data_IF_665562780455
#
_entry.id   IF_665562780455
#
_cell.length_a   1.000
_cell.length_b   1.000
_cell.length_c   1.000
_cell.angle_alpha   90.00
_cell.angle_beta   90.00
_cell.angle_gamma   90.00
#
_symmetry.space_group_name_H-M   'P 1'
#
loop_
_entity.id
_entity.type
_entity.pdbx_description
1 polymer ?
#
# COMPACT_ATOMS: atom_id res chain seq x y z
N UNK A 1 14.99 16.61 14.44
CA UNK A 1 16.33 17.70 14.46
C UNK A 1 16.04 18.38 13.36
N UNK A 2 16.66 19.84 13.97
CA UNK A 2 16.10 20.65 12.96
C UNK A 2 16.80 20.68 11.81
N UNK A 3 16.25 21.41 10.64
CA UNK A 3 16.61 21.10 9.26
C UNK A 3 16.66 22.65 8.38
N UNK A 4 17.63 22.62 7.89
CA UNK A 4 18.33 24.00 7.08
C UNK A 4 17.30 23.77 5.22
N UNK A 5 17.06 24.43 4.71
CA UNK A 5 17.13 23.90 3.37
C UNK A 5 17.62 25.05 2.59
N UNK A 6 18.59 24.53 1.54
CA UNK A 6 18.99 26.10 1.01
C UNK A 6 18.59 25.67 -1.03
N UNK A 7 18.07 26.78 -1.52
CA UNK A 7 18.07 25.97 -3.05
C UNK A 7 18.75 25.40 -3.76
N UNK A 8 18.59 24.18 -4.61
CA UNK A 8 19.47 23.26 -5.03
C UNK A 8 20.58 24.07 -6.00
N UNK A 9 19.92 25.18 -6.70
CA UNK A 9 21.27 26.24 -7.12
C UNK A 9 22.27 26.68 -6.50
N UNK A 10 22.02 26.80 -5.66
CA UNK A 10 23.29 27.20 -4.68
C UNK A 10 24.64 26.24 -4.28
N UNK A 11 25.52 25.92 -4.51
CA UNK A 11 26.57 25.17 -4.76
C UNK A 11 26.93 24.54 -2.95
N UNK A 12 27.19 23.08 -3.11
CA UNK A 12 26.97 22.64 -1.44
C UNK A 12 28.39 23.57 -0.65
N UNK A 13 29.16 23.81 -1.19
CA UNK A 13 30.17 24.47 -0.18
C UNK A 13 29.66 25.69 -0.05
N UNK A 14 29.19 26.61 -0.88
CA UNK A 14 28.54 28.10 -0.30
C UNK A 14 27.65 27.80 0.52
N UNK A 15 26.70 26.97 0.46
CA UNK A 15 25.51 26.96 1.60
C UNK A 15 26.32 26.33 2.91
N UNK A 16 27.09 25.35 3.10
CA UNK A 16 27.80 25.12 4.23
C UNK A 16 29.12 26.63 5.11
N UNK A 17 29.33 27.06 4.04
CA UNK A 17 30.04 28.40 4.56
C UNK A 17 29.32 29.20 5.10
N UNK A 18 28.06 29.52 4.54
CA UNK A 18 27.15 30.45 5.08
C UNK A 18 26.15 29.72 6.33
N UNK A 19 25.91 28.72 6.39
CA UNK A 19 25.62 27.91 7.57
C UNK A 19 26.55 28.48 8.63
N UNK A 20 27.85 27.68 8.43
CA UNK A 20 28.94 28.26 9.40
C UNK A 20 28.62 29.45 9.83
N UNK A 21 29.13 30.13 9.03
CA UNK A 21 29.07 32.00 8.80
C UNK A 21 27.55 32.29 9.87
N UNK A 22 26.87 31.56 10.21
CA UNK A 22 25.57 31.61 10.95
C UNK A 22 25.51 31.57 12.38
N UNK A 23 26.38 30.11 12.91
CA UNK A 23 26.73 29.28 14.23
C UNK A 23 26.00 27.89 13.76
N UNK A 24 25.91 27.61 12.43
CA UNK A 24 25.28 26.60 12.57
C UNK A 24 26.07 25.19 11.86
N UNK A 25 26.23 24.26 12.24
CA UNK A 25 27.25 23.10 11.78
C UNK A 25 26.46 21.92 11.23
N UNK A 26 26.74 21.80 10.00
CA UNK A 26 25.69 21.04 9.06
C UNK A 26 26.09 19.38 9.18
N UNK A 27 25.12 18.45 9.83
CA UNK A 27 26.11 17.25 9.88
C UNK A 27 25.70 16.19 8.71
N UNK A 28 24.75 16.14 8.01
CA UNK A 28 24.39 15.37 6.82
C UNK A 28 23.68 15.93 5.98
N UNK A 29 23.45 15.48 4.96
CA UNK A 29 22.43 16.06 3.70
C UNK A 29 21.04 14.86 3.48
N UNK A 30 20.54 15.32 3.98
CA UNK A 30 19.27 14.58 4.12
C UNK A 30 18.77 14.68 2.36
N UNK A 31 18.58 14.83 1.41
CA UNK A 31 18.48 14.64 -0.09
C UNK A 31 17.80 16.45 -0.04
N UNK A 32 17.27 15.76 -1.67
CA UNK A 32 16.68 17.48 -2.17
C UNK A 32 14.88 16.89 -1.79
N UNK A 33 14.29 18.03 -1.49
CA UNK A 33 13.20 18.44 -0.98
C UNK A 33 12.20 19.71 -1.98
N UNK A 34 11.04 19.42 -2.15
CA UNK A 34 10.11 20.08 -3.04
C UNK A 34 9.13 21.04 -2.01
N UNK A 35 9.16 21.88 -1.93
CA UNK A 35 8.06 22.48 -1.24
C UNK A 35 7.21 23.76 -1.70
N UNK A 36 5.63 23.40 -1.94
CA UNK A 36 5.08 24.83 -2.50
C UNK A 36 4.85 25.63 -1.63
N UNK A 37 5.42 26.80 -2.35
CA UNK A 37 5.28 28.31 -1.87
C UNK A 37 4.47 29.47 -2.54
N UNK A 38 3.92 30.16 -1.98
CA UNK A 38 3.26 31.15 -2.99
C UNK A 38 4.19 31.81 -4.15
N UNK A 39 5.32 31.49 -4.50
CA UNK A 39 5.98 31.62 -5.51
C UNK A 39 5.67 30.18 -6.57
N UNK A 40 5.49 29.52 -6.32
CA UNK A 40 5.28 27.85 -7.08
C UNK A 40 6.33 26.91 -6.42
N UNK A 41 6.40 25.87 -7.24
CA UNK A 41 7.45 24.65 -6.21
C UNK A 41 9.14 25.48 -6.26
N UNK A 42 9.88 24.89 -5.24
CA UNK A 42 10.79 25.69 -4.83
C UNK A 42 11.56 24.10 -4.26
N UNK A 43 12.72 23.96 -5.40
CA UNK A 43 13.93 22.73 -4.74
C UNK A 43 14.91 23.16 -3.97
N UNK A 44 15.07 22.25 -2.49
CA UNK A 44 16.07 22.47 -1.79
C UNK A 44 16.60 21.26 -1.20
N UNK A 45 18.07 21.46 -0.82
CA UNK A 45 18.77 20.71 -0.59
C UNK A 45 18.99 21.24 1.18
N UNK A 46 18.13 19.60 1.80
CA UNK A 46 18.15 19.98 3.19
C UNK A 46 19.46 19.15 3.73
N UNK A 47 19.34 19.96 4.49
CA UNK A 47 20.46 19.83 5.66
C UNK A 47 20.08 19.29 7.07
N UNK A 48 20.50 18.45 7.49
CA UNK A 48 20.57 18.03 9.21
C UNK A 48 21.64 18.85 10.38
N UNK A 49 21.21 19.71 10.72
CA UNK A 49 22.52 21.15 11.13
C UNK A 49 22.44 20.80 12.95
N UNK A 50 23.45 20.85 13.45
CA UNK A 50 23.20 21.44 14.84
C UNK A 50 23.36 23.11 15.46
N UNK A 51 22.71 23.84 16.13
CA UNK A 51 22.78 24.86 16.68
C UNK A 51 20.97 24.95 16.75
N UNK A 52 20.64 26.61 16.78
CA UNK A 52 19.33 27.03 16.84
C UNK A 52 19.39 27.27 15.32
N UNK A 53 18.18 27.11 15.15
CA UNK A 53 17.86 27.36 13.31
C UNK A 53 16.65 28.39 13.36
N UNK A 54 16.11 28.81 14.46
CA UNK A 54 14.94 30.27 14.48
C UNK A 54 15.63 31.48 14.15
N UNK A 55 15.14 31.73 13.43
CA UNK A 55 15.70 33.07 12.33
C UNK A 55 17.21 32.98 11.35
N UNK A 56 17.58 31.78 11.52
CA UNK A 56 18.45 30.76 10.23
C UNK A 56 18.01 31.24 8.96
N UNK A 57 16.98 31.17 8.48
CA UNK A 57 16.64 31.32 7.15
C UNK A 57 16.72 33.07 6.83
N UNK A 58 16.64 34.09 7.62
CA UNK A 58 16.63 35.45 7.41
C UNK A 58 17.68 35.67 7.13
N UNK A 59 18.91 34.99 7.81
CA UNK A 59 20.21 35.64 8.30
C UNK A 59 21.07 34.78 6.60
N UNK A 60 20.35 33.63 6.38
CA UNK A 60 21.06 33.05 5.62
C UNK A 60 20.67 33.35 3.44
N UNK A 61 19.10 33.65 3.44
CA UNK A 61 18.61 33.85 2.13
C UNK A 61 19.41 35.03 1.31
N UNK A 62 19.56 36.22 2.12
CA UNK A 62 20.23 37.48 1.26
C UNK A 62 21.93 36.72 1.16
N UNK A 63 22.71 35.78 1.97
CA UNK A 63 23.75 35.74 1.77
C UNK A 63 23.97 34.75 0.81
N UNK A 64 22.98 33.96 0.72
CA UNK A 64 23.54 32.94 -0.39
C UNK A 64 22.35 33.58 -1.76
N UNK A 65 21.79 34.78 -1.65
CA UNK A 65 20.79 35.15 -2.75
C UNK A 65 19.81 34.14 -3.58
N UNK A 66 19.59 33.38 -2.55
CA UNK A 66 18.54 32.25 -3.06
C UNK A 66 17.68 31.66 -1.93
N UNK A 67 16.29 31.34 -2.39
CA UNK A 67 15.39 30.80 -0.97
C UNK A 67 16.41 30.00 -0.01
N UNK A 68 15.92 30.25 1.25
CA UNK A 68 16.63 29.14 2.30
C UNK A 68 14.91 28.88 3.12
N UNK A 69 14.83 27.64 3.69
CA UNK A 69 14.09 27.57 4.50
C UNK A 69 15.04 26.32 5.81
N UNK A 70 13.77 26.73 7.15
CA UNK A 70 14.66 26.57 8.17
C UNK A 70 13.34 25.82 9.22
N UNK A 71 13.26 24.49 9.95
CA UNK A 71 12.63 23.78 10.17
C UNK A 71 13.04 23.17 11.21
N UNK A 72 12.03 23.48 12.46
CA UNK A 72 12.46 22.85 13.65
C UNK A 72 11.44 23.28 15.04
N UNK A 73 11.70 22.59 16.30
CA UNK A 73 10.49 22.64 17.51
C UNK A 73 9.85 24.11 17.05
N UNK A 74 10.26 25.12 16.99
CA UNK A 74 9.53 26.78 16.97
C UNK A 74 8.76 27.00 15.95
N UNK A 75 8.26 25.90 14.61
CA UNK A 75 7.47 25.76 13.96
C UNK A 75 6.92 24.58 13.95
N UNK A 76 6.03 24.13 15.41
CA UNK A 76 4.78 23.37 15.96
C UNK A 76 4.04 24.14 15.39
N UNK A 77 3.05 23.86 14.69
CA UNK A 77 1.81 24.58 13.68
C UNK A 77 0.70 23.56 14.48
N UNK A 78 -0.11 24.66 15.92
CA UNK A 78 -1.56 24.04 16.31
C UNK A 78 -1.36 23.41 17.67
N UNK A 79 -1.91 22.86 18.11
CA UNK A 79 -1.93 22.19 19.83
C UNK A 79 -1.34 20.88 19.70
N UNK A 80 -0.29 20.83 20.44
CA UNK A 80 0.57 19.43 20.74
C UNK A 80 -0.14 18.73 21.82
N UNK A 81 -1.00 19.66 22.84
CA UNK A 81 -2.34 18.37 23.65
C UNK A 81 -3.09 18.09 22.62
N UNK A 82 -3.73 18.40 21.34
CA UNK A 82 -4.51 17.87 20.87
C UNK A 82 -4.12 16.16 20.11
N UNK A 83 -3.12 16.08 20.53
CA UNK A 83 -2.02 14.71 19.70
C UNK A 83 -2.05 14.89 18.32
N UNK A 84 -2.71 16.16 17.51
CA UNK A 84 -2.43 16.27 16.44
C UNK A 84 -1.88 17.43 15.95
N UNK A 85 -0.63 17.73 15.26
CA UNK A 85 -0.49 19.07 14.96
C UNK A 85 0.74 18.84 13.58
N UNK A 86 0.46 20.06 13.07
CA UNK A 86 2.05 20.49 11.60
C UNK A 86 3.33 20.52 12.24
N UNK A 87 4.16 20.32 11.59
CA UNK A 87 5.71 20.88 11.75
C UNK A 87 5.80 21.71 10.36
N UNK A 88 6.44 22.75 10.52
CA UNK A 88 6.40 23.78 9.76
C UNK A 88 7.72 24.06 9.09
N UNK A 89 7.69 24.13 7.84
CA UNK A 89 9.20 25.29 7.50
C UNK A 89 8.82 26.54 7.18
N UNK A 90 9.67 27.60 7.98
CA UNK A 90 9.59 28.89 7.70
C UNK A 90 10.66 28.82 6.41
N UNK A 91 10.17 29.73 5.15
CA UNK A 91 10.86 29.77 3.98
C UNK A 91 11.26 31.34 4.02
N UNK A 92 12.65 32.19 3.80
CA UNK A 92 12.71 33.03 2.98
C UNK A 92 13.45 33.07 2.10
N UNK A 93 13.18 34.32 1.32
CA UNK A 93 13.44 34.16 -0.32
C UNK A 93 13.91 35.56 -0.22
N UNK A 94 15.17 35.86 -0.96
CA UNK A 94 16.60 37.13 -0.82
C UNK A 94 15.74 38.21 -1.07
N UNK A 95 14.98 38.68 -1.48
CA UNK A 95 13.90 40.14 -1.47
C UNK A 95 13.29 40.12 0.02
N UNK A 96 13.53 39.57 1.20
CA UNK A 96 13.10 39.57 2.68
C UNK A 96 11.76 38.88 2.66
N UNK A 97 10.99 38.96 2.05
CA UNK A 97 9.72 38.40 1.96
C UNK A 97 10.18 37.03 2.84
N UNK A 98 8.52 36.14 3.74
CA UNK A 98 8.60 35.01 4.12
C UNK A 98 7.19 34.00 4.38
N UNK A 99 7.64 32.87 4.40
CA UNK A 99 6.26 32.49 4.48
C UNK A 99 6.58 31.14 5.41
N UNK A 100 5.33 30.55 5.88
CA UNK A 100 6.00 29.23 7.31
C UNK A 100 4.77 28.35 6.08
N UNK A 101 5.21 26.94 5.79
CA UNK A 101 4.92 26.55 5.20
C UNK A 101 4.77 24.67 6.18
N UNK A 102 2.87 24.11 6.17
CA UNK A 102 3.09 22.91 6.85
C UNK A 102 4.08 22.17 5.98
N UNK A 103 5.19 21.19 6.23
CA UNK A 103 5.77 20.23 5.30
C UNK A 103 5.24 18.38 6.14
N UNK A 104 5.24 18.14 7.59
CA UNK A 104 4.67 17.11 8.14
C UNK A 104 2.90 17.51 8.90
N UNK A 105 2.01 16.61 8.92
CA UNK A 105 1.26 16.27 9.31
C UNK A 105 1.86 15.18 10.79
N UNK A 106 2.15 15.61 12.12
CA UNK A 106 2.16 14.60 13.15
C UNK A 106 0.67 14.41 13.63
N UNK A 107 0.69 12.46 13.87
CA UNK A 107 -0.84 12.21 14.56
C UNK A 107 0.14 11.19 15.44
N UNK A 108 -0.27 11.85 16.90
CA UNK A 108 0.06 11.19 18.17
C UNK A 108 -0.73 10.37 18.83
N UNK A 109 -1.96 9.91 18.17
CA UNK A 109 -2.90 8.48 18.40
C UNK A 109 -2.01 7.46 17.76
N UNK A 110 -1.48 7.63 16.77
CA UNK A 110 -1.05 7.13 15.81
C UNK A 110 0.43 6.38 16.02
N UNK A 111 1.40 7.91 16.19
CA UNK A 111 2.59 7.74 16.53
C UNK A 111 3.28 7.81 14.88
N UNK A 112 2.17 8.61 13.75
CA UNK A 112 2.71 8.96 12.31
C UNK A 112 2.56 10.05 12.29
N UNK A 113 3.98 10.44 11.64
CA UNK A 113 4.09 11.38 10.90
C UNK A 113 4.26 11.50 9.47
N UNK A 114 3.35 12.47 8.72
CA UNK A 114 2.69 12.28 6.89
C UNK A 114 3.16 13.54 6.77
N UNK A 115 4.07 13.17 5.42
CA UNK A 115 4.73 14.48 4.40
C UNK A 115 2.91 15.40 4.50
N UNK A 116 2.79 16.47 3.79
CA UNK A 116 1.47 17.24 3.71
C UNK A 116 1.86 17.12 1.82
N UNK A 117 0.67 17.78 1.60
CA UNK A 117 0.14 17.55 -0.16
C UNK A 117 1.44 19.19 -1.00
N UNK A 118 2.27 19.69 0.73
CA UNK A 118 2.49 21.15 -0.05
C UNK A 118 4.23 20.46 0.30
N UNK A 119 4.42 18.83 0.48
CA UNK A 119 6.05 18.87 0.28
C UNK A 119 6.45 17.44 -0.85
N UNK A 120 7.06 17.31 -1.58
CA UNK A 120 7.41 16.48 -2.13
C UNK A 120 8.90 15.63 -1.78
N UNK A 121 9.45 14.14 -1.78
CA UNK A 121 10.95 14.08 -1.51
C UNK A 121 10.69 13.64 -0.25
N UNK A 122 9.95 13.73 0.49
CA UNK A 122 9.71 13.71 2.37
C UNK A 122 9.44 12.45 2.42
N UNK A 123 9.67 11.38 3.42
CA UNK A 123 9.28 10.46 3.57
C UNK A 123 8.24 10.22 4.97
N UNK A 124 7.64 9.89 4.62
CA UNK A 124 6.19 9.42 5.74
C UNK A 124 7.13 8.49 6.71
N UNK A 125 6.68 8.30 8.31
CA UNK A 125 7.18 7.19 8.88
C UNK A 125 6.30 7.07 10.49
N UNK A 126 6.21 5.65 10.91
CA UNK A 126 5.46 5.54 12.06
C UNK A 126 6.33 4.66 13.08
N UNK A 127 6.07 4.85 14.69
CA UNK A 127 6.55 4.47 15.52
C UNK A 127 5.90 3.40 16.15
N UNK A 128 6.48 1.98 15.79
CA UNK A 128 5.59 0.77 16.98
C UNK A 128 6.63 0.35 17.71
N UNK A 129 6.49 -0.15 18.77
CA UNK A 129 6.71 -0.87 19.70
C UNK A 129 8.14 0.39 20.14
N UNK A 130 8.54 1.10 20.51
CA UNK A 130 8.97 2.09 20.04
C UNK A 130 10.53 2.32 19.01
N UNK A 131 10.17 1.66 17.93
CA UNK A 131 11.18 1.65 16.70
C UNK A 131 10.43 2.62 16.05
N UNK A 132 11.26 3.49 15.33
CA UNK A 132 10.70 4.36 13.78
C UNK A 132 10.86 3.52 12.61
N UNK A 133 9.83 3.63 11.75
CA UNK A 133 9.40 2.54 10.62
C UNK A 133 9.66 3.80 9.31
N UNK A 134 10.32 3.54 8.40
CA UNK A 134 9.70 4.40 7.08
C UNK A 134 8.63 3.69 6.09
N UNK A 135 8.17 4.79 6.01
CA UNK A 135 6.40 4.03 5.23
C UNK A 135 6.68 4.67 3.58
N UNK A 136 6.11 3.51 3.07
CA UNK A 136 5.02 2.48 3.17
C UNK A 136 6.02 0.99 4.28
N UNK A 137 5.77 0.71 4.69
CA UNK A 137 6.20 -0.55 5.67
C UNK A 137 6.69 -1.50 4.45
N UNK A 138 7.58 -1.99 4.50
CA UNK A 138 8.31 -3.13 3.80
C UNK A 138 7.68 -4.73 4.36
N UNK A 139 7.98 -6.07 4.17
CA UNK A 139 7.41 -7.49 4.72
C UNK A 139 8.53 -8.04 5.83
N UNK A 140 9.15 -7.29 5.73
CA UNK A 140 10.36 -7.35 6.91
C UNK A 140 10.17 -6.75 7.96
N UNK A 141 9.31 -5.75 7.53
CA UNK A 141 9.19 -4.61 9.15
C UNK A 141 7.82 -5.18 9.67
N UNK A 142 6.82 -5.46 8.25
CA UNK A 142 5.30 -6.35 8.79
C UNK A 142 5.79 -7.60 10.22
N UNK A 143 6.65 -8.49 9.53
CA UNK A 143 7.20 -9.31 9.99
C UNK A 143 7.59 -9.58 11.34
N UNK A 144 8.55 -7.91 11.79
CA UNK A 144 9.03 -7.62 13.02
C UNK A 144 8.04 -7.09 13.48
N UNK A 145 7.14 -6.03 12.82
CA UNK A 145 5.31 -5.79 13.93
C UNK A 145 5.49 -7.05 14.86
N UNK A 146 5.01 -8.05 13.79
CA UNK A 146 4.03 -9.10 13.65
C UNK A 146 4.49 -9.74 14.86
N UNK A 147 6.13 -9.99 15.14
CA UNK A 147 6.62 -10.63 16.50
C UNK A 147 6.52 -9.70 17.88
N UNK A 148 6.47 -8.41 17.34
CA UNK A 148 5.84 -7.70 18.99
C UNK A 148 4.69 -7.83 19.19
N UNK A 149 3.83 -8.60 18.87
CA UNK A 149 2.37 -9.25 19.21
C UNK A 149 1.28 -7.99 18.81
N UNK A 150 0.32 -8.66 19.32
CA UNK A 150 -1.24 -8.55 18.39
C UNK A 150 -1.49 -6.75 18.42
N UNK A 151 -1.44 -6.35 19.55
CA UNK A 151 -1.61 -4.51 19.45
C UNK A 151 -0.66 -4.03 18.48
N UNK A 152 0.58 -4.49 18.18
CA UNK A 152 1.61 -3.94 17.65
C UNK A 152 1.19 -3.37 15.72
N UNK A 153 0.33 -4.79 15.91
CA UNK A 153 -0.44 -5.20 14.11
C UNK A 153 -1.68 -4.39 14.16
N UNK A 154 -2.34 -4.25 15.16
CA UNK A 154 -3.51 -3.67 15.15
C UNK A 154 -3.35 -1.61 15.35
N UNK A 155 -2.55 -1.26 15.61
CA UNK A 155 -1.78 0.00 15.40
C UNK A 155 -1.43 0.43 14.05
N UNK A 156 -0.90 -0.45 13.25
CA UNK A 156 -0.70 -0.52 11.75
C UNK A 156 -1.76 -0.81 11.08
N UNK A 157 -2.94 -1.69 10.68
CA UNK A 157 -4.39 -1.71 10.56
C UNK A 157 -4.81 -0.43 10.95
N UNK A 158 -5.27 0.03 11.97
CA UNK A 158 -5.79 1.30 12.32
C UNK A 158 -4.91 2.48 11.44
N UNK A 159 -3.68 2.53 11.27
CA UNK A 159 -3.06 3.23 10.55
C UNK A 159 -3.63 3.36 8.84
N UNK A 160 -3.65 2.00 8.37
CA UNK A 160 -3.59 1.63 7.11
C UNK A 160 -5.16 2.33 6.93
N UNK A 161 -5.78 2.05 7.79
CA UNK A 161 -7.82 2.55 7.83
C UNK A 161 -7.76 4.04 7.58
N UNK A 162 -7.04 4.91 7.97
CA UNK A 162 -7.11 5.95 8.21
C UNK A 162 -6.56 6.57 6.99
N UNK A 163 -5.30 6.70 6.54
CA UNK A 163 -4.28 7.21 5.99
C UNK A 163 -4.34 6.03 4.24
N UNK A 164 -5.11 5.60 4.28
CA UNK A 164 -4.76 4.58 2.74
C UNK A 164 -3.64 3.24 3.17
N UNK A 165 -4.26 1.73 2.83
CA UNK A 165 -3.61 0.52 2.47
C UNK A 165 -2.15 0.97 2.25
N UNK A 166 -2.18 1.38 0.77
CA UNK A 166 -0.89 1.94 -0.19
C UNK A 166 0.11 2.70 0.42
N UNK A 167 -0.55 3.43 1.23
CA UNK A 167 0.51 4.70 2.02
C UNK A 167 1.34 3.75 3.21
N UNK A 168 0.73 3.03 3.81
CA UNK A 168 1.21 2.27 4.81
C UNK A 168 1.79 1.22 4.39
N UNK A 169 1.68 0.67 3.97
CA UNK A 169 2.04 -1.06 3.56
C UNK A 169 2.59 -0.87 2.34
N UNK A 170 3.84 -1.25 1.87
CA UNK A 170 4.44 -1.03 0.54
C UNK A 170 3.85 -2.40 -0.51
N UNK A 171 3.73 -2.21 -2.16
CA UNK A 171 2.81 -2.76 -2.62
C UNK A 171 3.52 -4.07 -2.79
N UNK A 172 4.93 -4.25 -2.74
CA UNK A 172 5.38 -5.67 -3.00
C UNK A 172 4.79 -6.69 -1.54
N UNK A 173 5.03 -5.67 -0.62
CA UNK A 173 4.68 -6.18 0.75
C UNK A 173 2.92 -7.12 0.88
N UNK A 174 2.05 -6.19 0.51
CA UNK A 174 0.75 -6.78 -0.13
C UNK A 174 0.17 -8.00 -0.75
N UNK A 175 1.39 -8.33 -2.00
CA UNK A 175 1.50 -8.90 -2.81
C UNK A 175 1.93 -10.43 -2.69
N UNK A 176 3.15 -10.26 -1.73
CA UNK A 176 3.94 -11.01 -1.03
C UNK A 176 2.76 -12.13 0.07
N UNK A 177 2.16 -10.77 1.03
CA UNK A 177 0.74 -11.60 1.91
C UNK A 177 -0.09 -11.94 1.34
N UNK A 178 -0.91 -11.63 0.04
CA UNK A 178 -1.63 -12.38 -0.81
C UNK A 178 -1.37 -14.02 -1.44
N UNK A 179 -0.24 -13.83 -1.65
CA UNK A 179 0.88 -15.11 -2.46
C UNK A 179 1.07 -15.95 -1.49
N UNK A 180 1.52 -15.47 0.07
CA UNK A 180 1.46 -16.31 1.24
C UNK A 180 -0.31 -17.19 1.55
N UNK A 181 -1.36 -16.19 1.65
CA UNK A 181 -2.57 -16.11 2.22
C UNK A 181 -2.91 -17.46 0.82
N UNK A 182 -2.76 -17.51 -0.22
CA UNK A 182 -2.86 -18.26 -1.29
C UNK A 182 -2.30 -19.63 -1.02
N UNK A 183 -0.97 -19.43 -0.83
CA UNK A 183 -0.09 -20.81 -0.54
C UNK A 183 -0.42 -21.41 0.50
N UNK A 184 -1.13 -20.89 1.47
CA UNK A 184 -1.39 -21.31 3.21
C UNK A 184 -2.74 -21.96 2.36
N UNK A 185 -3.24 -21.87 1.79
CA UNK A 185 -4.40 -22.74 1.25
C UNK A 185 -3.85 -23.73 0.05
N UNK A 186 -3.70 -24.71 0.76
CA UNK A 186 -3.01 -26.23 0.23
C UNK A 186 -4.30 -27.35 0.03
N UNK A 187 -4.43 -27.58 -1.25
CA UNK A 187 -5.90 -28.23 -1.64
C UNK A 187 -5.17 -29.43 -2.84
N UNK A 188 -5.39 -30.61 -2.01
CA UNK A 188 -4.65 -31.96 -2.57
C UNK A 188 -6.25 -32.47 -2.27
N UNK A 189 -6.03 -33.64 -4.05
CA UNK A 189 -7.17 -33.93 -4.30
C UNK A 189 -6.72 -35.02 -4.13
N UNK A 190 -7.48 -35.92 -3.48
CA UNK A 190 -8.09 -37.14 -4.06
C UNK A 190 -9.16 -37.95 -5.15
N UNK A 191 -8.77 -38.22 -6.23
CA UNK A 191 -9.55 -38.41 -6.84
C UNK A 191 -10.14 -39.64 -7.46
N UNK A 192 -9.24 -40.81 -6.28
CA UNK A 192 -9.96 -42.05 -6.18
C UNK A 192 -10.49 -42.17 -5.06
N UNK A 193 -10.78 -41.48 -3.81
CA UNK A 193 -11.78 -41.39 -2.94
C UNK A 193 -13.15 -39.89 -2.69
N UNK A 194 -12.76 -39.15 -4.00
CA UNK A 194 -13.56 -38.28 -4.36
C UNK A 194 -13.58 -37.40 -2.86
N UNK A 195 -12.38 -36.83 -2.28
CA UNK A 195 -12.31 -35.94 -1.72
C UNK A 195 -10.85 -34.60 -1.47
N UNK A 196 -11.34 -33.73 -1.28
CA UNK A 196 -10.70 -32.60 -1.29
C UNK A 196 -10.12 -32.21 0.22
N UNK A 197 -8.91 -32.43 0.23
CA UNK A 197 -8.38 -31.80 1.73
C UNK A 197 -7.77 -30.18 1.34
N UNK A 198 -8.54 -29.42 2.03
CA UNK A 198 -8.60 -28.27 1.98
C UNK A 198 -6.99 -27.57 3.50
N UNK A 199 -6.29 -27.21 3.53
CA UNK A 199 -5.57 -27.09 4.32
C UNK A 199 -5.67 -25.60 4.52
N UNK A 200 -6.01 -25.32 5.44
CA UNK A 200 -6.18 -23.70 5.65
C UNK A 200 -5.40 -23.58 7.22
N UNK A 201 -3.80 -22.98 6.94
CA UNK A 201 -3.12 -22.58 8.25
C UNK A 201 -2.86 -23.82 8.87
N UNK A 202 -3.35 -24.34 9.85
CA UNK A 202 -3.10 -25.51 11.31
C UNK A 202 -4.23 -25.69 10.78
N UNK A 203 -5.86 -25.88 10.14
CA UNK A 203 -6.85 -26.37 10.46
C UNK A 203 -6.96 -27.40 8.43
N UNK A 204 -7.07 -28.67 8.81
CA UNK A 204 -7.50 -29.38 7.84
C UNK A 204 -9.17 -30.15 7.49
N UNK A 205 -9.61 -29.38 6.70
CA UNK A 205 -10.77 -29.66 6.44
C UNK A 205 -11.01 -30.57 5.07
N UNK A 206 -12.09 -31.63 5.20
CA UNK A 206 -12.33 -32.27 3.80
C UNK A 206 -13.27 -31.81 3.49
N UNK A 207 -13.98 -31.74 2.04
CA UNK A 207 -14.96 -31.69 1.47
C UNK A 207 -14.78 -32.72 0.09
N UNK A 208 -16.10 -32.77 0.06
CA UNK A 208 -16.91 -33.91 -1.53
C UNK A 208 -15.67 -33.10 -2.61
N UNK A 209 -15.34 -33.52 -3.64
CA UNK A 209 -14.91 -33.01 -4.71
C UNK A 209 -16.15 -32.58 -5.49
N UNK A 210 -17.08 -33.52 -5.87
CA UNK A 210 -18.40 -31.92 -6.74
C UNK A 210 -18.55 -31.06 -5.92
N UNK A 211 -18.66 -30.94 -5.00
CA UNK A 211 -19.49 -29.70 -3.97
C UNK A 211 -18.06 -28.52 -4.59
N UNK A 212 -16.95 -29.33 -3.53
CA UNK A 212 -15.65 -28.04 -4.12
C UNK A 212 -15.82 -28.11 -5.02
N UNK A 213 -15.31 -28.64 -6.69
CA UNK A 213 -15.54 -28.07 -8.20
C UNK A 213 -16.70 -27.40 -7.84
N UNK A 214 -17.82 -27.19 -7.36
CA UNK A 214 -18.86 -26.25 -7.61
C UNK A 214 -18.77 -25.40 -7.58
N UNK A 215 -18.49 -25.08 -6.02
CA UNK A 215 -18.48 -23.85 -5.03
C UNK A 215 -17.23 -22.84 -5.94
N UNK A 216 -16.04 -23.61 -6.20
CA UNK A 216 -15.34 -22.69 -6.80
C UNK A 216 -15.34 -22.23 -7.88
N UNK A 217 -16.68 -22.46 -9.04
CA UNK A 217 -17.25 -21.90 -9.94
C UNK A 217 -18.21 -21.19 -9.59
N UNK A 218 -18.73 -21.13 -8.84
CA UNK A 218 -19.64 -19.96 -8.28
C UNK A 218 -18.72 -18.70 -7.44
N UNK A 219 -17.82 -19.20 -6.87
CA UNK A 219 -16.65 -18.21 -6.27
C UNK A 219 -15.89 -17.59 -7.47
N UNK A 220 -15.76 -17.79 -8.64
CA UNK A 220 -15.43 -17.54 -9.76
C UNK A 220 -14.14 -17.98 -9.87
N UNK A 221 -13.74 -18.48 -9.26
CA UNK A 221 -12.49 -19.55 -8.98
C UNK A 221 -11.62 -20.36 -10.26
N UNK A 222 -12.17 -19.98 -11.39
CA UNK A 222 -12.26 -20.96 -13.23
C UNK A 222 -11.13 -21.53 -12.86
N UNK A 223 -9.88 -20.89 -13.64
CA UNK A 223 -8.23 -21.56 -13.23
C UNK A 223 -8.27 -22.92 -12.54
N UNK A 224 -8.55 -22.77 -11.23
CA UNK A 224 -8.51 -23.95 -9.95
C UNK A 224 -9.74 -25.12 -10.35
N UNK A 225 -10.32 -24.61 -10.80
CA UNK A 225 -11.58 -25.20 -11.47
C UNK A 225 -11.18 -26.20 -12.83
N UNK A 226 -10.19 -25.58 -13.79
CA UNK A 226 -9.51 -26.00 -14.51
C UNK A 226 -8.51 -27.43 -14.37
N UNK A 227 -7.56 -26.76 -13.45
CA UNK A 227 -6.81 -27.62 -13.32
C UNK A 227 -7.02 -29.07 -12.00
N UNK A 228 -8.14 -28.75 -11.52
CA UNK A 228 -8.89 -30.17 -11.03
C UNK A 228 -9.52 -31.62 -11.92
N UNK A 229 -10.07 -30.29 -12.81
CA UNK A 229 -11.01 -31.23 -13.98
C UNK A 229 -9.70 -31.59 -15.21
N UNK A 230 -8.61 -30.64 -15.37
CA UNK A 230 -7.40 -31.23 -16.34
C UNK A 230 -6.85 -32.28 -15.80
N UNK A 231 -6.30 -32.45 -14.51
CA UNK A 231 -5.88 -33.33 -13.23
C UNK A 231 -6.66 -34.18 -13.17
N UNK A 232 -7.65 -34.61 -13.33
CA UNK A 232 -8.86 -35.76 -13.34
C UNK A 232 -9.31 -36.86 -14.01
N UNK A 233 -8.78 -37.94 -13.47
CA UNK A 233 -9.20 -39.43 -14.86
C UNK A 233 -10.29 -39.18 -15.41
N UNK A 234 -10.40 -39.85 -16.57
CA UNK A 234 -11.51 -39.46 -17.19
C UNK A 234 -12.49 -39.76 -16.55
N UNK A 235 -12.57 -40.85 -15.73
CA UNK A 235 -14.53 -41.30 -15.11
C UNK A 235 -14.96 -40.32 -14.30
N UNK A 236 -13.70 -39.56 -13.45
CA UNK A 236 -13.86 -38.13 -12.62
C UNK A 236 -14.09 -37.10 -13.22
N UNK A 237 -13.74 -37.22 -14.21
CA UNK A 237 -14.02 -35.60 -15.09
C UNK A 237 -15.30 -35.86 -15.83
N UNK A 238 -15.96 -37.14 -16.41
CA UNK A 238 -17.12 -37.07 -16.46
C UNK A 238 -18.07 -37.02 -15.43
N UNK A 239 -17.70 -37.22 -14.11
CA UNK A 239 -18.82 -37.29 -12.82
C UNK A 239 -18.82 -35.47 -12.38
N UNK A 240 -17.60 -34.82 -12.51
CA UNK A 240 -17.65 -33.56 -12.89
C UNK A 240 -18.54 -32.71 -13.94
N UNK A 241 -18.51 -33.21 -14.74
CA UNK A 241 -19.40 -32.01 -16.03
C UNK A 241 -20.90 -32.70 -15.68
N UNK A 242 -20.77 -34.20 -15.25
CA UNK A 242 -22.26 -34.58 -14.85
C UNK A 242 -22.77 -33.40 -14.25
N UNK A 243 -22.03 -33.59 -12.27
CA UNK A 243 -22.76 -32.95 -11.68
C UNK A 243 -22.11 -31.42 -11.69
N UNK A 244 -21.85 -30.79 -12.79
CA UNK A 244 -21.91 -29.61 -13.30
C UNK A 244 -23.64 -28.93 -14.42
N UNK A 245 -23.67 -30.15 -14.78
CA UNK A 245 -24.93 -29.80 -15.45
C UNK A 245 -26.47 -29.92 -14.93
N UNK A 246 -25.84 -30.96 -13.92
CA UNK A 246 -27.33 -31.18 -12.57
C UNK A 246 -27.40 -29.97 -12.10
N UNK A 247 -26.51 -29.16 -11.66
CA UNK A 247 -26.41 -27.68 -11.29
C UNK A 247 -27.20 -26.64 -11.84
N UNK A 248 -26.40 -26.89 -13.26
CA UNK A 248 -26.91 -25.76 -14.45
C UNK A 248 -28.72 -25.99 -14.22
N UNK A 249 -29.08 -27.33 -14.71
CA UNK A 249 -30.50 -27.47 -14.74
C UNK A 249 -31.35 -27.08 -13.63
N UNK A 250 -30.67 -27.49 -12.62
CA UNK A 250 -31.31 -26.94 -10.79
C UNK A 250 -31.06 -25.24 -10.90
N UNK A 251 -30.27 -24.72 -11.33
CA UNK A 251 -30.51 -23.03 -11.48
C UNK A 251 -31.35 -22.63 -12.19
N UNK A 252 -31.28 -23.14 -13.13
CA UNK A 252 -32.45 -22.94 -14.03
C UNK A 252 -33.72 -22.89 -13.73
N UNK A 253 -34.11 -23.89 -13.47
CA UNK A 253 -35.59 -24.55 -12.63
C UNK A 253 -35.76 -23.86 -11.36
N UNK A 254 -35.05 -23.41 -10.62
CA UNK A 254 -34.77 -22.43 -9.26
C UNK A 254 -34.70 -21.10 -9.76
N UNK A 255 -34.46 -20.42 -10.61
CA UNK A 255 -34.36 -19.34 -11.14
C UNK A 255 -33.55 -18.41 -10.71
N UNK A 256 -32.87 -19.02 -10.38
CA UNK A 256 -31.47 -18.73 -9.86
C UNK A 256 -30.32 -18.16 -10.56
N UNK A 257 -30.53 -17.14 -10.92
CA UNK A 257 -29.80 -16.32 -12.33
C UNK A 257 -28.87 -15.83 -12.08
N UNK A 258 -27.94 -15.43 -10.45
CA UNK A 258 -26.20 -15.30 -10.81
C UNK A 258 -25.71 -16.89 -10.77
N UNK A 259 -26.09 -17.25 -9.80
CA UNK A 259 -25.91 -19.01 -10.18
C UNK A 259 -25.43 -19.33 -11.31
N UNK A 260 -26.53 -19.22 -12.41
CA UNK A 260 -26.61 -19.87 -13.80
C UNK A 260 -25.57 -18.92 -14.28
N UNK A 261 -25.13 -17.69 -13.95
CA UNK A 261 -24.17 -16.63 -15.25
C UNK A 261 -22.70 -17.51 -14.80
N UNK A 262 -22.89 -17.53 -13.35
CA UNK A 262 -21.41 -17.66 -13.04
C UNK A 262 -21.12 -19.60 -13.53
N UNK A 263 -22.20 -20.42 -13.68
CA UNK A 263 -21.96 -21.56 -14.52
C UNK A 263 -21.55 -21.55 -16.29
N UNK A 264 -22.58 -20.32 -16.42
CA UNK A 264 -21.97 -19.78 -18.25
C UNK A 264 -20.81 -19.45 -18.45
N UNK A 265 -20.54 -18.31 -17.71
CA UNK A 265 -19.03 -17.91 -17.72
C UNK A 265 -18.12 -18.67 -17.67
N UNK A 266 -18.31 -19.50 -16.41
CA UNK A 266 -16.69 -21.16 -16.32
C UNK A 266 -16.85 -21.70 -17.66
N UNK A 267 -18.55 -22.29 -17.96
CA UNK A 267 -18.46 -23.16 -18.80
C UNK A 267 -17.62 -22.86 -20.51
N UNK A 268 -17.53 -21.12 -20.61
CA UNK A 268 -17.32 -20.69 -22.01
C UNK A 268 -15.71 -20.45 -21.73
N UNK A 269 -14.98 -20.58 -20.32
CA UNK A 269 -13.61 -20.16 -19.95
C UNK A 269 -13.33 -22.04 -20.30
N UNK A 270 -14.18 -22.88 -19.53
CA UNK A 270 -13.58 -24.46 -19.41
C UNK A 270 -13.65 -24.95 -20.79
N UNK A 271 -13.85 -24.27 -21.92
CA UNK A 271 -14.64 -25.26 -23.12
C UNK A 271 -15.74 -25.96 -23.30
N UNK A 272 -16.35 -25.70 -21.88
CA UNK A 272 -17.68 -26.87 -21.77
C UNK A 272 -19.07 -26.47 -22.10
N UNK A 273 -19.24 -25.24 -22.72
CA UNK A 273 -20.18 -24.60 -23.84
C UNK A 273 -21.30 -25.66 -24.39
N UNK A 274 -20.38 -26.00 -25.46
CA UNK A 274 -21.43 -27.23 -26.01
C UNK A 274 -22.12 -28.20 -25.43
N UNK A 275 -21.32 -28.63 -24.28
CA UNK A 275 -21.62 -29.75 -23.45
C UNK A 275 -22.99 -29.24 -22.47
N UNK A 276 -23.08 -28.03 -21.93
CA UNK A 276 -24.19 -27.82 -21.33
C UNK A 276 -25.40 -27.11 -22.61
N UNK A 277 -24.92 -27.30 -23.43
CA UNK A 277 -25.94 -26.92 -24.34
C UNK A 277 -26.52 -25.58 -24.67
N UNK A 278 -25.19 -24.71 -24.12
CA UNK A 278 -24.56 -23.34 -24.02
C UNK A 278 -25.21 -23.04 -25.87
N UNK A 279 -25.98 -23.13 -27.09
CA UNK A 279 -25.21 -22.26 -28.48
C UNK A 279 -24.81 -21.05 -28.08
N UNK A 280 -23.55 -20.99 -29.42
CA UNK A 280 -22.99 -19.67 -29.38
C UNK A 280 -23.68 -18.54 -29.46
N UNK A 281 -23.62 -17.45 -29.16
CA UNK A 281 -23.56 -16.04 -29.44
C UNK A 281 -22.40 -16.02 -30.62
N UNK A 282 -22.05 -16.85 -31.66
CA UNK A 282 -21.61 -16.62 -32.72
C UNK A 282 -22.18 -15.44 -33.68
N UNK A 283 -21.15 -14.56 -34.29
CA UNK A 283 -21.97 -13.29 -34.56
C UNK A 283 -22.34 -13.57 -35.85
N UNK A 284 -24.03 -13.26 -35.64
CA UNK A 284 -25.02 -13.36 -36.77
C UNK A 284 -24.36 -12.46 -38.02
N UNK A 285 -24.09 -13.57 -38.96
CA UNK A 285 -24.06 -12.87 -40.24
C UNK A 285 -25.53 -12.46 -41.04
N UNK A 286 -24.63 -11.38 -40.97
CA UNK A 286 -26.15 -10.03 -41.66
C UNK A 286 -25.67 -10.40 -43.30
N UNK A 287 -26.71 -10.82 -43.66
CA UNK A 287 -27.12 -10.95 -45.16
C UNK A 287 -27.75 -9.70 -45.51
#
# INVERSE_FOLDING_TARGET
MPWVGVAEEVSGEEAREAMMGVGLFPKKVVGTIEIKTGRGWVKFRVYEVEGSVEGAAELLAPRVNAPVFESGRHLILGEASARLWDEGAKIVFPDGASEVVPIFTFDGFLDVRMPTDNVKGLKATIVVGGRTYELPLKLSDLVEIYSMGRKALEKVEKAASVYGLEKVISRDALEELKKRRERIVKVEVDYETGFVLILEGDRIRTAPLKNFFLDLIHEGKVERAKEILEGAPEQVRRELLEALKEDYEASRAMALKERQRAIEKAARKLGLAEELGLEGDGPRSSA
#
